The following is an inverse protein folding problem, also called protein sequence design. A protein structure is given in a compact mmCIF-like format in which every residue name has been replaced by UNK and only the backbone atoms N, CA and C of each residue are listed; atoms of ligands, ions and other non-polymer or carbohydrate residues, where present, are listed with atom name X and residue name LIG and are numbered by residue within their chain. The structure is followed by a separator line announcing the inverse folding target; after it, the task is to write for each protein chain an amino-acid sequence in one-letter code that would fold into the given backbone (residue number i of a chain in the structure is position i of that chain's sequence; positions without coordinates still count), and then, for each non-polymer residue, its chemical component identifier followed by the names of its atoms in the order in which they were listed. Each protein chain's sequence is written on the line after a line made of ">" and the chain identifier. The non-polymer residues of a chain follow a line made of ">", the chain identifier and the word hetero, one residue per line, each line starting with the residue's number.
data_IF_011330561736
#
_entry.id   IF_011330561736
#
_cell.length_a   1.000
_cell.length_b   1.000
_cell.length_c   1.000
_cell.angle_alpha   90.00
_cell.angle_beta   90.00
_cell.angle_gamma   90.00
#
_symmetry.space_group_name_H-M   'P 1'
#
loop_
_entity.id
_entity.type
_entity.pdbx_description
1 polymer ?
#
# COMPACT_ATOMS: atom_id res chain seq x y z
N UNK A 1 -56.31 -1.33 -93.08
CA UNK A 1 -54.89 -0.33 -92.48
C UNK A 1 -55.44 0.28 -90.95
N UNK A 2 -56.16 1.26 -90.94
CA UNK A 2 -56.28 2.32 -90.02
C UNK A 2 -55.88 1.40 -88.69
N UNK A 3 -56.97 0.28 -88.29
CA UNK A 3 -57.16 -0.44 -86.94
C UNK A 3 -55.63 -0.79 -86.97
N UNK A 4 -54.92 -1.15 -87.65
CA UNK A 4 -53.64 -1.91 -87.44
C UNK A 4 -52.55 -0.81 -86.81
N UNK A 5 -52.53 0.73 -87.41
CA UNK A 5 -51.92 1.23 -87.01
C UNK A 5 -52.51 1.76 -85.72
N UNK A 6 -53.65 2.14 -85.02
CA UNK A 6 -54.39 2.47 -83.82
C UNK A 6 -53.83 1.34 -82.71
N UNK A 7 -53.23 0.16 -83.32
CA UNK A 7 -52.39 -0.52 -82.42
C UNK A 7 -51.59 -0.64 -82.11
N UNK A 8 -50.96 -0.34 -82.97
CA UNK A 8 -49.36 -0.23 -82.54
C UNK A 8 -49.01 1.17 -81.96
N UNK A 9 -49.77 2.36 -82.50
CA UNK A 9 -49.65 3.46 -81.29
C UNK A 9 -50.07 3.30 -80.25
N UNK A 10 -50.99 2.40 -79.58
CA UNK A 10 -51.39 2.40 -78.81
C UNK A 10 -50.20 0.91 -77.96
N UNK A 11 -49.84 0.17 -78.59
CA UNK A 11 -48.72 -0.60 -78.17
C UNK A 11 -47.19 0.08 -77.84
N UNK A 12 -47.32 1.46 -78.43
CA UNK A 12 -45.87 2.05 -78.37
C UNK A 12 -45.79 2.69 -76.96
N UNK A 13 -47.30 3.41 -76.64
CA UNK A 13 -47.64 4.28 -75.98
C UNK A 13 -47.78 3.23 -74.21
N UNK A 14 -48.40 2.08 -74.34
CA UNK A 14 -48.15 1.09 -73.65
C UNK A 14 -46.54 0.43 -73.22
N UNK A 15 -45.56 0.00 -74.34
CA UNK A 15 -44.21 0.18 -73.96
C UNK A 15 -44.16 1.40 -73.18
N UNK A 16 -44.21 2.70 -73.96
CA UNK A 16 -43.27 3.81 -73.10
C UNK A 16 -43.74 4.08 -71.23
N UNK A 17 -45.34 3.88 -71.48
CA UNK A 17 -45.56 4.08 -70.04
C UNK A 17 -45.31 3.16 -69.31
N UNK A 18 -44.41 1.73 -69.63
CA UNK A 18 -44.24 1.10 -69.02
C UNK A 18 -42.94 0.87 -68.72
N UNK A 19 -42.15 1.21 -69.56
CA UNK A 19 -40.96 1.97 -69.70
C UNK A 19 -40.74 3.26 -68.34
N UNK A 20 -41.46 3.88 -68.58
CA UNK A 20 -41.79 5.17 -67.25
C UNK A 20 -41.55 4.78 -65.98
N UNK A 21 -42.69 4.28 -65.65
CA UNK A 21 -42.84 3.44 -64.59
C UNK A 21 -41.99 2.19 -64.03
N UNK A 22 -40.97 1.69 -64.95
CA UNK A 22 -40.40 0.56 -64.22
C UNK A 22 -38.98 1.91 -64.12
N UNK A 23 -38.79 2.53 -65.04
CA UNK A 23 -37.45 3.57 -64.61
C UNK A 23 -38.62 4.58 -63.31
N UNK A 24 -39.37 5.30 -63.32
CA UNK A 24 -38.96 6.28 -62.07
C UNK A 24 -39.11 5.50 -60.63
N UNK A 25 -39.52 3.51 -60.52
CA UNK A 25 -38.99 3.17 -59.70
C UNK A 25 -38.14 2.56 -59.38
N UNK A 26 -36.97 2.57 -60.71
CA UNK A 26 -35.62 2.02 -60.55
C UNK A 26 -35.12 3.08 -59.44
N UNK A 27 -35.45 4.61 -60.17
CA UNK A 27 -34.58 5.68 -59.89
C UNK A 27 -35.24 6.15 -58.36
N UNK A 28 -36.29 5.94 -58.10
CA UNK A 28 -36.76 5.98 -56.55
C UNK A 28 -36.00 5.12 -55.69
N UNK A 29 -36.18 4.18 -56.01
CA UNK A 29 -35.21 2.73 -54.85
C UNK A 29 -33.98 3.04 -54.65
N UNK A 30 -32.98 3.55 -56.09
CA UNK A 30 -31.60 3.78 -56.04
C UNK A 30 -31.24 4.75 -55.21
N UNK A 31 -32.35 6.88 -55.12
CA UNK A 31 -31.78 7.27 -54.31
C UNK A 31 -32.07 6.93 -52.94
N UNK A 32 -33.10 5.72 -52.95
CA UNK A 32 -33.45 5.67 -51.54
C UNK A 32 -32.30 4.70 -50.46
N UNK A 33 -31.46 3.63 -51.50
CA UNK A 33 -30.35 3.10 -51.37
C UNK A 33 -29.47 3.92 -51.19
N UNK A 34 -29.04 5.04 -51.59
CA UNK A 34 -28.23 5.72 -51.64
C UNK A 34 -28.51 6.87 -50.48
N UNK A 35 -29.49 6.94 -49.96
CA UNK A 35 -29.71 7.71 -48.35
C UNK A 35 -29.93 7.14 -47.48
N UNK A 36 -30.06 5.85 -47.71
CA UNK A 36 -29.66 4.73 -46.53
C UNK A 36 -27.99 4.24 -46.49
N UNK A 37 -27.37 4.18 -47.69
CA UNK A 37 -25.87 4.78 -47.15
C UNK A 37 -25.18 5.54 -46.62
N UNK A 38 -25.90 6.47 -46.90
CA UNK A 38 -25.50 8.05 -46.58
C UNK A 38 -25.94 7.88 -44.92
N UNK A 39 -26.96 7.55 -44.64
CA UNK A 39 -27.36 7.49 -42.81
C UNK A 39 -26.74 6.89 -42.49
N UNK A 40 -26.19 5.50 -42.68
CA UNK A 40 -25.27 4.30 -42.16
C UNK A 40 -23.85 4.81 -41.96
N UNK A 41 -23.26 5.68 -42.85
CA UNK A 41 -21.78 6.42 -42.97
C UNK A 41 -21.91 7.39 -41.92
N UNK A 42 -22.96 8.46 -41.57
CA UNK A 42 -22.84 9.20 -40.36
C UNK A 42 -23.43 8.40 -39.21
N UNK A 43 -23.62 6.71 -38.98
CA UNK A 43 -23.87 6.40 -37.66
C UNK A 43 -25.12 6.63 -37.69
N UNK A 44 -26.11 7.04 -38.21
CA UNK A 44 -27.89 7.19 -37.96
C UNK A 44 -28.30 5.99 -38.60
N UNK A 45 -28.48 5.30 -37.44
CA UNK A 45 -28.99 3.60 -37.69
C UNK A 45 -30.48 3.46 -37.07
N UNK A 46 -31.09 4.60 -36.66
CA UNK A 46 -32.25 4.23 -35.98
C UNK A 46 -33.58 4.37 -37.23
N UNK A 47 -33.29 4.24 -38.48
CA UNK A 47 -34.70 4.42 -39.33
C UNK A 47 -34.51 3.42 -40.09
N UNK A 48 -36.20 3.10 -40.09
CA UNK A 48 -36.50 1.46 -40.75
C UNK A 48 -36.49 1.40 -42.09
N UNK A 49 -35.51 0.93 -42.79
CA UNK A 49 -35.28 0.54 -43.85
C UNK A 49 -36.38 -0.41 -45.19
N UNK A 50 -37.30 0.30 -45.69
CA UNK A 50 -38.23 -0.52 -45.90
C UNK A 50 -37.82 -1.33 -47.48
N UNK A 51 -37.71 -2.49 -47.81
CA UNK A 51 -37.38 -2.89 -49.08
C UNK A 51 -38.36 -3.42 -49.73
N UNK A 52 -39.87 -2.69 -50.21
CA UNK A 52 -40.94 -3.53 -50.87
C UNK A 52 -41.10 -3.47 -51.90
N UNK A 53 -40.10 -4.02 -52.49
CA UNK A 53 -39.72 -4.52 -53.55
C UNK A 53 -39.42 -6.25 -53.54
N UNK A 54 -39.06 -7.58 -54.96
CA UNK A 54 -38.63 -8.34 -54.91
C UNK A 54 -37.36 -8.27 -56.47
N UNK A 55 -37.04 -7.40 -56.63
CA UNK A 55 -36.33 -6.71 -57.44
C UNK A 55 -34.89 -7.03 -57.21
N UNK A 56 -33.80 -6.67 -57.91
CA UNK A 56 -32.58 -6.25 -57.15
C UNK A 56 -32.21 -5.04 -56.38
N UNK A 57 -33.20 -4.10 -56.77
CA UNK A 57 -33.18 -2.92 -55.80
C UNK A 57 -33.41 -2.81 -54.48
N UNK A 58 -35.06 -4.08 -54.51
CA UNK A 58 -35.22 -4.61 -53.35
C UNK A 58 -34.35 -5.43 -52.36
N UNK A 59 -33.56 -6.20 -53.00
CA UNK A 59 -32.20 -7.14 -53.03
C UNK A 59 -31.52 -6.49 -52.04
N UNK A 60 -30.58 -4.84 -52.84
CA UNK A 60 -30.03 -4.08 -52.21
C UNK A 60 -30.33 -3.73 -50.91
N UNK A 61 -31.71 -3.05 -50.81
CA UNK A 61 -32.03 -2.44 -49.58
C UNK A 61 -32.44 -3.74 -48.24
N UNK A 62 -32.61 -4.72 -48.68
CA UNK A 62 -32.39 -5.69 -48.02
C UNK A 62 -31.34 -6.16 -46.77
N UNK A 63 -30.09 -6.29 -47.92
CA UNK A 63 -28.69 -6.10 -47.39
C UNK A 63 -28.41 -4.75 -46.71
N UNK A 64 -28.27 -3.72 -46.84
CA UNK A 64 -28.28 -2.99 -46.63
C UNK A 64 -28.86 -2.87 -44.85
N UNK A 65 -30.34 -3.15 -45.06
CA UNK A 65 -31.40 -3.44 -43.65
C UNK A 65 -30.49 -4.28 -42.79
N UNK A 66 -30.02 -5.64 -43.37
CA UNK A 66 -29.63 -6.44 -42.63
C UNK A 66 -27.93 -6.21 -42.05
N UNK A 67 -27.24 -5.23 -43.04
CA UNK A 67 -26.16 -4.59 -42.27
C UNK A 67 -26.46 -3.62 -41.52
N UNK A 68 -27.39 -2.71 -41.49
CA UNK A 68 -27.59 -1.59 -40.17
C UNK A 68 -28.28 -2.37 -38.76
N UNK A 69 -28.91 -3.42 -39.19
CA UNK A 69 -29.29 -4.29 -37.78
C UNK A 69 -28.15 -5.02 -37.24
N UNK A 70 -26.78 -5.48 -37.96
CA UNK A 70 -25.71 -6.48 -37.40
C UNK A 70 -25.06 -4.86 -36.57
N UNK A 71 -24.70 -3.55 -37.21
CA UNK A 71 -24.27 -2.63 -36.57
C UNK A 71 -25.08 -1.84 -35.92
N UNK A 72 -26.47 -1.96 -35.87
CA UNK A 72 -27.02 -1.58 -34.45
C UNK A 72 -26.81 -2.63 -33.10
N UNK A 73 -26.73 -4.14 -33.56
CA UNK A 73 -26.62 -4.93 -32.37
C UNK A 73 -25.15 -5.13 -31.64
N UNK A 74 -24.31 -4.91 -32.60
CA UNK A 74 -23.11 -4.33 -32.19
C UNK A 74 -23.07 -3.23 -31.44
N UNK A 75 -23.17 -2.38 -31.44
CA UNK A 75 -23.07 -1.09 -30.72
C UNK A 75 -24.05 -1.45 -29.49
N UNK A 76 -25.34 -2.01 -29.09
CA UNK A 76 -26.40 -2.11 -28.75
C UNK A 76 -25.15 -3.36 -27.21
N UNK A 77 -24.54 -4.66 -27.58
CA UNK A 77 -23.77 -4.98 -27.12
C UNK A 77 -22.46 -4.54 -26.23
N UNK A 78 -21.94 -3.23 -26.99
CA UNK A 78 -20.93 -2.51 -26.34
C UNK A 78 -21.29 -2.04 -25.51
N UNK A 79 -22.28 -1.12 -25.78
CA UNK A 79 -23.30 -0.05 -24.61
C UNK A 79 -23.35 -1.45 -23.36
N UNK A 80 -24.28 -2.37 -23.67
CA UNK A 80 -24.42 -3.62 -21.81
C UNK A 80 -23.21 -3.18 -22.00
N UNK A 81 -21.62 -4.23 -22.26
CA UNK A 81 -20.88 -4.15 -21.77
C UNK A 81 -19.71 -2.89 -21.22
N UNK A 82 -20.26 -1.75 -21.33
CA UNK A 82 -19.38 -0.55 -20.63
C UNK A 82 -20.73 -0.37 -19.35
N UNK A 83 -21.95 -0.65 -19.78
CA UNK A 83 -22.89 -0.42 -18.81
C UNK A 83 -22.44 -1.56 -17.17
N UNK A 84 -22.17 -2.54 -17.79
CA UNK A 84 -21.78 -3.57 -16.87
C UNK A 84 -20.59 -3.48 -15.95
N UNK A 85 -19.46 -3.17 -16.82
CA UNK A 85 -18.67 -2.85 -16.34
C UNK A 85 -18.46 -1.31 -15.36
N UNK A 86 -19.32 -0.25 -15.61
CA UNK A 86 -19.29 1.09 -14.82
C UNK A 86 -20.12 0.21 -13.74
N UNK A 87 -20.80 -0.36 -13.51
CA UNK A 87 -21.57 -1.08 -12.59
C UNK A 87 -20.74 -2.16 -11.89
N UNK A 88 -19.50 -2.44 -12.10
CA UNK A 88 -18.21 -3.34 -11.28
C UNK A 88 -18.17 -4.45 -12.02
N UNK A 89 -19.23 -4.84 -12.58
CA UNK A 89 -19.35 -6.28 -13.27
C UNK A 89 -17.99 -6.41 -14.22
N UNK A 90 -16.88 -6.17 -14.12
CA UNK A 90 -15.94 -6.63 -15.22
C UNK A 90 -15.08 -7.94 -16.01
N UNK A 91 -15.69 -8.57 -15.27
CA UNK A 91 -15.58 -10.41 -15.90
C UNK A 91 -16.17 -10.56 -17.38
N UNK A 92 -17.65 -9.09 -17.40
CA UNK A 92 -18.02 -9.62 -18.75
C UNK A 92 -17.88 -9.49 -19.94
N UNK A 93 -18.39 -10.30 -20.99
CA UNK A 93 -17.36 -9.87 -22.46
C UNK A 93 -19.11 -9.79 -22.94
N UNK A 94 -18.70 -9.88 -24.47
CA UNK A 94 -19.95 -9.48 -25.14
C UNK A 94 -19.60 -11.16 -25.79
N UNK A 95 -20.46 -11.93 -26.61
CA UNK A 95 -20.80 -12.84 -26.84
C UNK A 95 -20.51 -12.59 -28.96
N UNK A 96 -19.07 -12.96 -29.15
CA UNK A 96 -18.27 -13.01 -30.62
C UNK A 96 -18.74 -13.91 -31.20
N UNK A 97 -19.31 -15.05 -30.66
CA UNK A 97 -20.17 -16.03 -31.41
C UNK A 97 -21.75 -15.24 -32.24
N UNK A 98 -22.86 -14.60 -31.84
CA UNK A 98 -23.33 -14.22 -31.89
C UNK A 98 -23.18 -13.46 -33.22
N UNK A 99 -22.13 -13.01 -33.76
CA UNK A 99 -21.52 -11.63 -35.01
C UNK A 99 -20.90 -12.20 -35.76
N UNK A 100 -21.17 -12.31 -37.50
CA UNK A 100 -20.72 -12.87 -38.15
C UNK A 100 -19.48 -11.77 -39.18
N UNK A 101 -18.46 -12.77 -39.31
CA UNK A 101 -17.11 -12.10 -39.74
C UNK A 101 -16.91 -10.91 -39.53
N UNK A 102 -16.66 -10.05 -40.00
CA UNK A 102 -15.53 -8.71 -39.06
C UNK A 102 -16.13 -7.86 -38.31
N UNK A 103 -17.52 -8.31 -37.87
CA UNK A 103 -18.22 -7.75 -36.45
C UNK A 103 -17.78 -9.04 -35.11
N UNK A 104 -17.93 -9.94 -35.44
CA UNK A 104 -16.99 -10.75 -34.62
C UNK A 104 -15.76 -10.66 -34.15
N UNK A 105 -14.97 -10.52 -35.37
CA UNK A 105 -13.13 -9.87 -35.33
C UNK A 105 -13.78 -8.74 -34.13
N UNK A 106 -14.62 -7.96 -34.62
CA UNK A 106 -14.28 -6.52 -33.71
C UNK A 106 -14.46 -6.36 -31.94
N UNK A 107 -15.93 -7.65 -31.47
CA UNK A 107 -16.20 -8.15 -30.47
C UNK A 107 -14.89 -8.63 -29.76
N UNK A 108 -14.60 -9.72 -30.75
CA UNK A 108 -13.12 -10.64 -29.86
C UNK A 108 -12.04 -9.29 -29.10
N UNK A 109 -11.55 -8.62 -30.15
CA UNK A 109 -10.73 -7.50 -30.10
C UNK A 109 -10.97 -6.39 -29.29
N UNK A 110 -12.12 -6.06 -29.47
CA UNK A 110 -12.61 -5.41 -27.62
C UNK A 110 -12.37 -6.15 -26.74
N UNK A 111 -12.92 -7.26 -26.80
CA UNK A 111 -12.80 -8.04 -25.15
C UNK A 111 -11.38 -9.03 -25.13
N UNK A 112 -10.42 -8.99 -26.18
CA UNK A 112 -9.13 -8.95 -25.62
C UNK A 112 -8.63 -7.57 -25.06
N UNK A 113 -8.76 -6.35 -25.55
CA UNK A 113 -8.29 -5.43 -25.47
C UNK A 113 -8.81 -5.43 -23.56
N UNK A 114 -9.73 -5.12 -23.71
CA UNK A 114 -10.56 -5.03 -22.37
C UNK A 114 -10.24 -6.01 -20.77
N UNK A 115 -9.99 -7.37 -21.23
CA UNK A 115 -9.08 -8.31 -20.82
C UNK A 115 -7.31 -8.39 -20.62
N UNK A 116 -6.83 -7.52 -21.64
CA UNK A 116 -5.32 -7.50 -20.97
C UNK A 116 -5.26 -6.12 -19.82
N UNK A 117 -6.44 -5.21 -19.98
CA UNK A 117 -6.50 -4.37 -18.61
C UNK A 117 -6.59 -4.72 -17.71
N UNK A 118 -7.79 -5.04 -17.37
CA UNK A 118 -8.13 -6.32 -16.10
C UNK A 118 -7.31 -7.04 -15.69
N UNK A 119 -6.74 -7.95 -16.20
CA UNK A 119 -5.63 -9.23 -15.90
C UNK A 119 -4.24 -8.42 -15.15
N UNK A 120 -4.06 -7.13 -15.82
CA UNK A 120 -2.80 -6.47 -14.66
C UNK A 120 -3.41 -6.01 -13.46
N UNK A 121 -4.68 -5.22 -13.64
CA UNK A 121 -4.97 -4.72 -12.46
C UNK A 121 -5.45 -5.83 -11.56
N UNK A 122 -5.49 -6.90 -12.04
CA UNK A 122 -5.95 -8.03 -11.01
C UNK A 122 -4.89 -8.60 -10.54
N UNK A 123 -3.80 -8.61 -11.16
CA UNK A 123 -2.60 -9.07 -10.87
C UNK A 123 -2.03 -7.61 -9.95
N UNK A 124 -1.96 -6.60 -9.56
CA UNK A 124 -1.71 -5.40 -8.67
C UNK A 124 -2.50 -5.92 -7.79
N UNK A 125 -3.79 -5.95 -7.38
CA UNK A 125 -4.66 -6.58 -6.33
C UNK A 125 -4.26 -7.25 -5.70
N UNK A 126 -3.88 -9.19 -6.52
CA UNK A 126 -3.11 -9.45 -5.73
C UNK A 126 -1.92 -9.31 -4.81
N UNK A 127 -0.97 -8.99 -5.54
CA UNK A 127 0.44 -8.26 -4.79
C UNK A 127 0.17 -7.36 -3.90
N UNK A 128 -0.95 -6.12 -4.21
CA UNK A 128 -0.56 -5.33 -2.76
C UNK A 128 -1.52 -6.33 -1.45
N UNK A 129 -2.36 -7.33 -2.28
CA UNK A 129 -2.91 -8.45 -1.03
C UNK A 129 -1.62 -9.00 0.07
N UNK A 130 -0.85 -9.10 -0.53
CA UNK A 130 0.19 -9.73 -0.09
C UNK A 130 1.22 -9.00 0.52
N UNK A 131 1.55 -7.67 0.42
CA UNK A 131 1.83 -6.50 0.87
C UNK A 131 1.66 -6.10 2.29
N UNK A 132 0.21 -5.83 2.03
CA UNK A 132 -0.69 -5.31 3.10
C UNK A 132 -0.52 -6.33 4.36
N UNK A 133 -0.50 -7.85 3.88
CA UNK A 133 0.25 -8.84 5.17
C UNK A 133 1.72 -9.50 5.09
N UNK A 134 2.41 -8.13 4.93
CA UNK A 134 3.82 -8.43 4.71
C UNK A 134 4.94 -9.28 4.17
N UNK A 135 4.33 -9.94 3.22
CA UNK A 135 4.87 -10.64 2.49
C UNK A 135 5.71 -10.20 1.26
N UNK A 136 6.51 -9.61 1.06
CA UNK A 136 6.82 -9.31 0.17
C UNK A 136 8.07 -10.02 -0.52
N UNK A 137 7.20 -11.23 -0.80
CA UNK A 137 8.45 -12.37 -1.45
C UNK A 137 7.96 -12.32 -3.64
N UNK A 138 7.16 -11.46 -3.52
CA UNK A 138 6.80 -11.45 -4.75
C UNK A 138 6.65 -10.21 -5.81
N UNK A 139 7.28 -10.01 -6.49
CA UNK A 139 7.65 -9.16 -7.34
C UNK A 139 6.30 -8.98 -8.57
N UNK A 140 6.29 -7.46 -9.03
CA UNK A 140 5.36 -7.51 -10.18
C UNK A 140 6.42 -7.69 -11.26
N UNK A 141 5.31 -8.23 -12.30
CA UNK A 141 6.24 -8.49 -13.96
C UNK A 141 6.66 -7.44 -14.26
N UNK A 142 7.55 -6.63 -15.15
CA UNK A 142 7.84 -5.54 -16.05
C UNK A 142 6.94 -5.59 -17.64
N UNK A 143 5.99 -4.37 -17.22
CA UNK A 143 5.54 -4.60 -17.91
C UNK A 143 5.92 -3.27 -19.34
N UNK A 144 5.61 -3.82 -20.46
CA UNK A 144 6.59 -2.80 -21.61
C UNK A 144 5.13 -1.36 -21.15
N UNK A 145 6.24 -0.13 -22.28
CA UNK A 145 5.81 1.13 -22.41
C UNK A 145 5.11 2.09 -21.35
N UNK A 146 4.16 2.48 -21.16
CA UNK A 146 3.57 3.14 -20.46
C UNK A 146 2.59 2.35 -18.92
N UNK A 147 2.53 1.03 -19.35
CA UNK A 147 2.08 0.26 -18.17
C UNK A 147 3.40 -0.02 -17.47
N UNK A 148 4.61 0.26 -17.90
CA UNK A 148 5.80 -0.02 -16.63
C UNK A 148 5.66 0.84 -15.53
N UNK A 149 4.99 2.15 -15.39
CA UNK A 149 4.92 2.83 -14.29
C UNK A 149 4.47 2.06 -13.30
N UNK A 150 3.55 1.06 -13.65
CA UNK A 150 2.62 0.14 -12.49
C UNK A 150 4.00 -0.56 -11.68
N UNK A 151 4.77 -1.01 -12.70
CA UNK A 151 5.94 -2.51 -12.32
C UNK A 151 6.78 -1.07 -11.32
N UNK A 152 7.21 -0.24 -12.07
CA UNK A 152 8.02 1.07 -11.04
C UNK A 152 7.22 1.26 -9.54
N UNK A 153 6.06 1.54 -9.82
CA UNK A 153 5.22 1.78 -8.52
C UNK A 153 5.24 1.22 -7.70
N UNK A 154 5.17 -0.24 -7.95
CA UNK A 154 5.29 -1.61 -7.14
C UNK A 154 6.34 -1.67 -6.52
N UNK A 155 7.70 -1.61 -6.94
CA UNK A 155 8.79 -1.65 -6.46
C UNK A 155 8.99 -0.35 -6.02
N UNK A 156 8.83 0.84 -5.99
CA UNK A 156 9.29 1.94 -5.03
C UNK A 156 8.38 1.52 -3.59
N UNK A 157 6.90 0.59 -3.46
CA UNK A 157 6.14 0.48 -2.39
C UNK A 157 7.05 -1.05 -2.01
N UNK A 158 7.24 -1.62 -2.54
CA UNK A 158 8.38 -3.10 -1.94
C UNK A 158 9.58 -2.24 -1.26
N UNK A 159 10.48 -1.79 -1.59
CA UNK A 159 11.75 -1.01 -1.29
C UNK A 159 11.56 -0.14 -0.28
N UNK A 160 10.32 0.54 0.41
CA UNK A 160 10.25 1.48 1.15
C UNK A 160 9.66 0.84 2.69
N UNK A 161 8.72 -0.45 1.79
CA UNK A 161 8.30 -1.62 2.86
C UNK A 161 9.25 -2.24 3.77
N UNK A 162 10.12 -2.97 2.59
CA UNK A 162 11.58 -3.58 3.19
C UNK A 162 12.54 -2.58 3.53
N UNK A 163 12.47 -1.32 3.38
CA UNK A 163 13.76 -0.21 4.20
C UNK A 163 12.94 -0.45 5.54
N UNK A 164 11.79 0.08 6.14
CA UNK A 164 10.75 0.03 7.49
C UNK A 164 11.36 -1.18 7.96
N UNK A 165 10.73 -2.61 7.27
CA UNK A 165 11.07 -3.75 8.39
C UNK A 165 12.12 -3.65 8.75
N UNK A 166 13.27 -3.22 7.79
CA UNK A 166 15.04 -3.80 7.87
C UNK A 166 15.31 -2.66 9.55
N UNK A 167 14.79 -1.38 9.65
CA UNK A 167 15.00 -0.45 10.29
C UNK A 167 14.55 -1.00 11.74
N UNK A 168 13.36 -1.86 11.46
CA UNK A 168 12.65 -1.80 13.03
C UNK A 168 13.46 -2.97 13.32
N UNK A 169 13.64 -3.54 12.57
CA UNK A 169 15.19 -5.23 13.07
C UNK A 169 15.81 -4.72 13.39
N UNK A 170 16.71 -3.86 12.86
CA UNK A 170 17.75 -2.99 13.36
C UNK A 170 17.72 -2.56 15.26
N UNK A 171 16.84 -1.70 15.27
CA UNK A 171 16.66 -1.17 16.18
C UNK A 171 16.27 -2.46 17.31
N UNK A 172 15.53 -3.18 17.29
CA UNK A 172 15.11 -4.15 17.67
C UNK A 172 16.13 -5.14 18.25
N UNK A 173 16.71 -5.53 17.61
CA UNK A 173 18.01 -6.47 17.18
C UNK A 173 18.87 -6.11 18.44
N UNK A 174 19.07 -4.28 18.12
CA UNK A 174 20.09 -3.54 18.63
C UNK A 174 19.83 -3.56 20.44
N UNK A 175 17.86 -3.24 20.50
CA UNK A 175 17.61 -3.57 22.27
C UNK A 175 17.91 -4.86 23.13
N UNK A 176 17.28 -5.71 22.05
CA UNK A 176 17.48 -7.36 22.34
C UNK A 176 19.26 -7.44 23.07
N UNK A 177 20.27 -6.91 22.09
CA UNK A 177 21.42 -6.90 22.60
C UNK A 177 21.98 -5.98 23.69
N UNK A 178 21.12 -5.30 24.20
CA UNK A 178 20.93 -4.31 25.24
C UNK A 178 21.76 -2.87 24.65
N UNK A 179 22.00 -2.85 23.34
CA UNK A 179 22.54 -1.50 23.17
C UNK A 179 21.57 -0.42 22.48
N UNK A 180 21.35 0.26 23.53
CA UNK A 180 20.11 1.44 23.33
C UNK A 180 20.88 2.45 22.60
N UNK A 181 21.93 2.99 22.04
CA UNK A 181 22.84 3.90 21.53
C UNK A 181 22.64 4.36 20.49
N UNK A 182 21.88 3.22 19.61
CA UNK A 182 21.35 2.94 17.69
C UNK A 182 20.41 3.47 17.53
N UNK A 183 20.48 4.27 16.72
CA UNK A 183 19.00 5.39 15.94
C UNK A 183 19.19 4.98 14.52
N UNK A 184 17.75 4.89 13.95
CA UNK A 184 17.48 4.37 12.77
C UNK A 184 17.78 5.89 12.01
N UNK A 185 17.39 5.74 10.71
CA UNK A 185 17.73 6.82 9.81
C UNK A 185 16.77 7.55 9.63
N UNK A 186 16.08 9.00 10.13
CA UNK A 186 14.58 9.56 9.60
C UNK A 186 15.03 9.99 8.66
N UNK A 187 16.03 10.67 7.75
CA UNK A 187 16.59 11.20 6.58
C UNK A 187 15.96 10.54 5.28
N UNK A 188 15.82 8.77 5.64
CA UNK A 188 15.52 7.90 4.41
C UNK A 188 13.78 8.00 4.47
N UNK A 189 13.10 8.67 5.54
CA UNK A 189 11.75 8.47 5.19
C UNK A 189 10.87 9.50 5.18
N UNK A 190 9.64 9.65 4.84
CA UNK A 190 8.60 10.83 4.90
C UNK A 190 7.63 10.04 5.71
N UNK A 191 6.98 11.09 6.29
CA UNK A 191 5.04 11.10 6.62
C UNK A 191 5.31 9.98 7.86
N UNK A 192 4.67 9.14 8.15
CA UNK A 192 3.93 8.42 8.69
C UNK A 192 5.24 7.39 9.17
N UNK A 193 5.74 6.94 8.00
CA UNK A 193 7.07 6.11 8.42
C UNK A 193 8.24 7.04 9.15
N UNK A 194 8.30 8.07 8.89
CA UNK A 194 9.31 9.00 9.42
C UNK A 194 8.77 9.36 10.71
N UNK A 195 7.77 9.42 11.25
CA UNK A 195 7.18 9.92 12.53
C UNK A 195 7.29 8.29 13.57
N UNK A 196 7.01 7.11 12.84
CA UNK A 196 7.78 5.79 12.99
C UNK A 196 9.23 5.81 13.47
N UNK A 197 9.57 6.03 12.86
CA UNK A 197 11.27 5.97 13.18
C UNK A 197 11.79 6.87 14.20
N UNK A 198 11.07 8.29 14.29
CA UNK A 198 11.21 9.08 15.38
C UNK A 198 10.86 8.74 16.80
N UNK A 199 9.68 8.18 16.57
CA UNK A 199 9.29 7.46 17.63
C UNK A 199 10.05 6.12 18.20
N UNK A 200 10.57 5.45 17.32
CA UNK A 200 11.42 4.43 17.77
C UNK A 200 12.34 4.78 18.38
N UNK A 201 13.22 5.86 17.63
CA UNK A 201 14.50 6.56 18.52
C UNK A 201 14.54 7.27 19.39
N UNK A 202 12.80 7.97 20.18
CA UNK A 202 12.40 8.48 21.20
C UNK A 202 12.53 6.95 22.45
N UNK A 203 12.20 6.32 21.97
CA UNK A 203 12.16 5.10 22.88
C UNK A 203 13.48 5.07 23.63
N UNK A 204 14.23 4.32 22.16
CA UNK A 204 16.15 3.76 22.78
C UNK A 204 16.75 4.85 23.20
N UNK A 205 16.48 6.27 22.98
CA UNK A 205 17.39 7.42 23.77
C UNK A 205 16.77 7.35 25.09
N UNK A 206 15.21 7.10 25.93
CA UNK A 206 15.39 7.19 26.76
C UNK A 206 15.34 6.09 27.42
N UNK A 207 15.52 5.08 26.93
CA UNK A 207 16.18 3.62 27.72
C UNK A 207 17.37 3.73 27.57
N UNK A 208 18.06 4.62 27.20
CA UNK A 208 20.16 4.32 26.92
C UNK A 208 19.98 5.48 28.39
N UNK A 209 19.28 6.56 28.38
CA UNK A 209 19.79 7.41 29.57
C UNK A 209 19.37 6.99 30.89
N UNK A 210 18.09 6.32 30.75
CA UNK A 210 17.87 6.02 32.28
C UNK A 210 18.61 4.29 32.29
N UNK A 211 19.15 4.04 31.65
CA UNK A 211 20.00 2.54 32.13
C UNK A 211 21.24 3.59 32.33
N UNK A 212 21.90 4.19 31.98
CA UNK A 212 22.94 4.78 31.84
C UNK A 212 23.41 5.26 33.23
N UNK A 213 21.85 5.74 33.47
CA UNK A 213 21.93 6.92 35.32
C UNK A 213 22.19 5.46 35.81
N UNK A 214 21.14 4.96 36.15
CA UNK A 214 21.67 3.53 36.65
C UNK A 214 22.70 2.95 36.65
N UNK A 215 23.46 2.48 35.46
CA UNK A 215 24.81 1.92 35.70
C UNK A 215 25.77 2.87 36.35
N UNK A 216 25.51 4.27 36.45
CA UNK A 216 26.15 5.12 36.95
C UNK A 216 26.50 4.88 38.41
N UNK A 217 25.15 4.79 39.06
CA UNK A 217 25.08 4.83 40.24
C UNK A 217 25.71 3.36 40.95
N UNK A 218 25.33 2.27 40.03
CA UNK A 218 25.82 1.14 40.20
C UNK A 218 27.52 1.02 40.65
N UNK A 219 28.03 2.03 39.55
CA UNK A 219 29.53 1.71 39.95
C UNK A 219 30.12 2.96 40.78
N UNK A 220 29.38 4.00 41.07
CA UNK A 220 30.07 4.36 42.37
C UNK A 220 29.86 3.63 43.62
N UNK A 221 28.66 2.84 43.67
CA UNK A 221 28.38 1.90 45.23
C UNK A 221 30.00 1.10 44.95
N UNK A 222 29.82 0.24 43.76
CA UNK A 222 31.05 -0.50 43.33
C UNK A 222 32.40 0.30 43.93
N UNK A 223 32.70 1.36 43.18
CA UNK A 223 34.18 2.24 43.87
C UNK A 223 33.69 2.40 45.76
N UNK A 224 33.20 1.99 46.03
CA UNK A 224 32.38 2.60 47.26
C UNK A 224 32.29 4.06 47.71
N UNK A 225 31.81 4.81 46.35
CA UNK A 225 30.81 6.09 46.74
C UNK A 225 29.22 5.98 47.18
N UNK A 226 29.02 6.29 48.67
CA UNK A 226 27.82 6.12 48.64
C UNK A 226 26.93 7.41 48.47
N UNK A 227 27.62 8.44 48.17
CA UNK A 227 27.08 9.87 48.25
C UNK A 227 25.87 10.02 46.82
N UNK A 228 26.24 9.41 45.67
CA UNK A 228 25.86 9.44 44.21
C UNK A 228 24.72 9.05 44.61
N UNK A 229 23.74 9.62 43.78
CA UNK A 229 22.39 9.58 43.48
C UNK A 229 21.95 9.46 42.17
N UNK A 230 20.65 8.42 41.78
CA UNK A 230 19.90 8.80 40.55
C UNK A 230 19.04 9.91 40.65
N UNK A 231 19.41 10.87 39.65
CA UNK A 231 18.82 12.74 39.47
C UNK A 231 18.03 12.60 38.36
N UNK A 232 16.57 12.63 38.17
CA UNK A 232 15.65 13.35 36.83
C UNK A 232 14.64 13.10 37.17
N UNK A 233 13.76 12.84 36.27
CA UNK A 233 12.61 13.08 35.96
C UNK A 233 12.42 12.11 35.01
N UNK A 234 12.04 10.94 36.28
CA UNK A 234 11.70 9.38 35.08
C UNK A 234 10.09 9.46 35.77
N UNK A 235 9.60 8.20 34.76
CA UNK A 235 8.19 7.86 34.96
C UNK A 235 7.93 6.25 34.74
N UNK A 236 7.19 5.66 35.34
CA UNK A 236 7.13 4.07 35.64
C UNK A 236 8.04 3.24 36.28
N UNK A 237 8.12 2.77 35.03
CA UNK A 237 9.20 1.66 35.73
C UNK A 237 10.77 2.46 35.87
N UNK A 238 11.40 3.21 35.65
CA UNK A 238 12.13 3.61 35.70
C UNK A 238 12.34 4.92 36.72
N UNK A 239 10.97 5.26 37.30
CA UNK A 239 10.73 5.84 38.29
C UNK A 239 11.20 5.29 39.61
N UNK A 240 10.49 4.06 39.70
CA UNK A 240 10.72 3.22 40.37
C UNK A 240 12.14 2.74 40.79
N UNK A 241 13.02 2.33 39.36
CA UNK A 241 14.35 1.84 39.48
C UNK A 241 15.28 3.28 40.12
N UNK A 242 14.86 4.11 40.21
CA UNK A 242 15.22 5.64 40.65
C UNK A 242 15.27 5.26 41.98
N UNK A 243 14.00 5.36 42.90
CA UNK A 243 14.31 4.97 43.94
C UNK A 243 14.49 3.92 44.84
N UNK A 244 14.29 2.76 44.13
CA UNK A 244 14.85 1.49 44.86
C UNK A 244 16.49 1.81 44.52
N UNK A 245 17.15 2.69 43.50
CA UNK A 245 18.33 2.66 43.60
C UNK A 245 19.47 3.17 44.73
N UNK A 246 18.49 4.75 44.69
CA UNK A 246 18.48 5.60 46.21
C UNK A 246 18.37 5.30 47.20
N UNK A 247 17.45 4.19 47.43
CA UNK A 247 16.93 4.21 48.73
C UNK A 247 18.26 2.83 49.22
N UNK A 248 18.53 2.07 48.31
CA UNK A 248 19.93 1.13 48.21
C UNK A 248 21.28 1.91 48.56
N UNK A 249 21.43 3.00 47.95
CA UNK A 249 23.07 3.61 48.60
C UNK A 249 22.27 4.18 50.02
N UNK A 250 21.26 4.49 50.18
CA UNK A 250 21.20 5.72 51.43
C UNK A 250 20.95 4.21 52.64
N UNK A 251 20.50 3.16 52.20
CA UNK A 251 20.92 2.02 53.42
C UNK A 251 22.71 1.95 53.80
N UNK A 252 23.13 1.74 52.52
CA UNK A 252 24.42 1.29 52.57
C UNK A 252 25.37 2.45 53.19
N UNK A 253 24.93 3.72 52.91
CA UNK A 253 25.78 4.64 53.84
C UNK A 253 25.42 5.05 55.05
N UNK A 254 23.88 4.42 55.18
CA UNK A 254 23.78 4.15 57.34
C UNK A 254 24.67 2.76 57.70
N UNK A 255 24.38 1.84 57.30
CA UNK A 255 25.26 0.48 57.73
C UNK A 255 26.71 1.02 57.90
N UNK A 256 27.53 1.50 56.98
CA UNK A 256 28.81 2.42 56.64
C UNK A 256 28.88 3.39 57.92
N UNK A 257 28.11 4.24 58.11
CA UNK A 257 28.36 5.04 58.79
C UNK A 257 28.02 4.62 60.49
N UNK A 258 27.38 3.91 60.85
CA UNK A 258 26.82 3.27 62.31
C UNK A 258 28.04 2.24 62.09
N UNK A 259 29.04 1.25 60.91
CA UNK A 259 30.01 0.71 61.60
C UNK A 259 31.83 1.97 61.98
N UNK A 260 31.53 2.99 61.54
CA UNK A 260 32.36 3.71 61.72
C UNK A 260 32.31 4.47 63.05
N UNK A 261 31.35 4.70 63.14
CA UNK A 261 30.69 5.06 64.79
C UNK A 261 31.21 4.47 65.88
N UNK A 262 30.56 2.93 65.23
CA UNK A 262 31.09 1.58 66.70
C UNK A 262 32.78 1.57 66.37
N UNK A 263 33.13 2.09 65.27
CA UNK A 263 34.79 1.50 65.33
C UNK A 263 35.66 2.74 66.22
N UNK A 264 35.22 4.21 66.11
CA UNK A 264 35.58 5.14 66.82
C UNK A 264 35.22 5.23 67.94
N UNK A 265 34.23 4.74 68.82
CA UNK A 265 33.91 4.57 69.85
C UNK A 265 34.71 3.23 70.41
N UNK A 266 34.68 2.02 69.95
CA UNK A 266 36.08 1.09 70.47
C UNK A 266 37.13 1.77 70.67
N UNK A 267 37.55 2.00 69.44
CA UNK A 267 39.52 3.06 69.46
C UNK A 267 39.44 4.16 70.79
N UNK A 268 38.64 4.41 70.65
CA UNK A 268 38.10 5.73 72.54
C UNK A 268 38.07 4.71 73.53
N UNK A 269 37.70 3.84 73.69
CA UNK A 269 37.98 3.15 74.96
C UNK A 269 39.20 2.37 74.93
N UNK A 270 39.16 1.46 73.74
CA UNK A 270 40.95 1.05 73.83
C UNK A 270 42.01 2.38 73.92
N UNK A 271 41.97 3.50 73.57
CA UNK A 271 42.72 4.24 74.53
C UNK A 271 42.91 4.41 75.62
N UNK A 272 41.63 4.80 76.53
CA UNK A 272 40.96 5.18 77.70
C UNK A 272 41.50 3.81 78.41
N UNK A 273 41.52 2.42 78.17
CA UNK A 273 42.22 1.07 78.86
C UNK A 273 43.61 1.13 78.97
N UNK A 274 44.10 1.61 78.02
CA UNK A 274 45.55 2.03 77.39
C UNK A 274 46.28 2.53 78.42
N UNK A 275 45.72 3.90 78.48
CA UNK A 275 46.18 4.97 79.63
C UNK A 275 46.30 4.45 80.96
N UNK A 276 44.99 4.06 81.39
CA UNK A 276 44.42 3.21 82.55
C UNK A 276 45.20 2.53 82.64
N UNK A 277 45.85 1.44 81.87
CA UNK A 277 47.11 0.07 82.59
C UNK A 277 48.14 0.93 82.50
N UNK A 278 48.29 1.76 82.12
CA UNK A 278 49.84 2.99 82.52
C UNK A 278 49.85 3.09 83.58
N UNK A 279 49.05 4.06 84.37
CA UNK A 279 48.60 4.49 85.47
C UNK A 279 48.83 3.41 86.22
N UNK A 280 48.20 2.08 86.57
CA UNK A 280 48.65 1.17 86.78
C UNK A 280 49.57 0.39 87.44
N UNK A 281 50.38 0.29 86.10
CA UNK A 281 51.43 -0.13 85.65
C UNK A 281 52.50 0.68 87.06
N UNK A 282 52.78 2.56 86.36
CA UNK A 282 53.41 2.86 87.15
C UNK A 282 52.98 2.98 88.68
N UNK A 283 51.66 2.69 89.14
CA UNK A 283 51.33 2.82 90.40
C UNK A 283 51.77 1.29 91.24
N UNK A 284 51.81 0.49 90.52
CA UNK A 284 52.47 -1.13 90.84
C UNK A 284 54.22 -0.81 90.77
N UNK A 285 54.58 -0.28 90.02
CA UNK A 285 56.14 -0.43 90.25
C UNK A 285 56.44 0.94 91.14
N UNK A 286 55.73 1.53 91.52
CA UNK A 286 55.80 2.48 93.08
C UNK A 286 55.76 1.49 94.14
N UNK A 287 54.76 0.94 94.25
CA UNK A 287 54.61 -0.02 94.96
C UNK A 287 55.18 -0.88 95.69
N UNK A 288 55.87 -1.52 94.29
CA UNK A 288 57.17 -2.71 94.57
C UNK A 288 58.20 -2.21 95.24
N UNK A 289 58.85 -0.88 94.51
CA UNK A 289 59.52 -0.08 94.92
C UNK A 289 59.48 0.47 96.49
N UNK A 290 58.19 0.58 97.25
CA UNK A 290 58.30 0.96 98.59
C UNK A 290 58.46 -0.55 99.63
N UNK A 291 58.32 -1.39 98.93
CA UNK A 291 58.28 -2.74 99.50
C UNK A 291 59.87 -3.74 99.70
N UNK A 292 61.21 -2.96 98.97
CA UNK A 292 62.12 -3.25 99.02
C UNK A 292 62.96 -2.31 99.73
#
# INVERSE_FOLDING_TARGET
>A
MWKAIAGLSLLAVLIAALGWYTLSRLTRNVRRAAAVAANIAQGQLGEQIAAPSRDETGQLLDNMRRMQEQLQRVLAAQSEMAQRHDAGQISYRMDAESFPGAYATMVRDTNALVGTHIAVKMKLAQIMSRYAIGDLSQDMDRLPGEKAVFSDTMDAVKRNLFAMNSEIKLLAQAAANGDFSVRGDTQRFQHDFLAMVESLNQLMATADGNLGALSSVLRAIAAGDLTTRMHGDFHGVFAQMRDDANATVAQLADIVGRIQQSTDAINDAASEIAAGNQDLSQRTEQQAANLE
#
